data_IF_819772539298
#
_entry.id   IF_819772539298
#
_cell.length_a   1.000
_cell.length_b   1.000
_cell.length_c   1.000
_cell.angle_alpha   90.00
_cell.angle_beta   90.00
_cell.angle_gamma   90.00
#
_symmetry.space_group_name_H-M   'P 1'
#
loop_
_entity.id
_entity.type
_entity.pdbx_description
1 polymer ?
#
# COMPACT_ATOMS: atom_id res chain seq x y z
N UNK A 1 -58.81 27.72 -35.97
CA UNK A 1 -57.78 28.45 -36.56
C UNK A 1 -56.33 27.75 -36.10
N UNK A 2 -56.36 27.09 -37.24
CA UNK A 2 -54.99 27.04 -37.96
C UNK A 2 -53.34 27.17 -37.20
N UNK A 3 -53.02 26.03 -37.65
CA UNK A 3 -51.54 25.77 -38.57
C UNK A 3 -50.72 25.85 -36.96
N UNK A 4 -49.58 24.89 -37.20
CA UNK A 4 -48.91 24.66 -38.42
C UNK A 4 -47.62 23.62 -37.12
N UNK A 5 -47.24 22.58 -37.86
CA UNK A 5 -46.54 21.53 -37.61
C UNK A 5 -45.01 21.97 -38.51
N UNK A 6 -43.91 21.81 -37.45
CA UNK A 6 -42.83 21.63 -38.34
C UNK A 6 -41.38 20.48 -37.06
N UNK A 7 -41.74 19.66 -38.15
CA UNK A 7 -40.34 18.46 -37.64
C UNK A 7 -39.04 19.29 -37.90
N UNK A 8 -38.39 18.96 -37.37
CA UNK A 8 -37.17 19.25 -37.51
C UNK A 8 -36.21 17.44 -36.99
N UNK A 9 -35.63 16.93 -37.67
CA UNK A 9 -34.77 16.24 -37.96
C UNK A 9 -33.44 16.53 -37.46
N UNK A 10 -32.84 16.20 -36.55
CA UNK A 10 -31.22 16.39 -36.14
C UNK A 10 -30.50 15.01 -35.96
N UNK A 11 -29.59 14.87 -37.02
CA UNK A 11 -28.91 13.57 -37.33
C UNK A 11 -28.08 13.11 -36.09
N UNK A 12 -27.62 12.27 -35.66
CA UNK A 12 -26.35 11.55 -34.54
C UNK A 12 -25.12 11.67 -35.23
N UNK A 13 -24.36 12.32 -34.77
CA UNK A 13 -23.23 12.07 -35.08
C UNK A 13 -22.39 10.62 -34.24
N UNK A 14 -21.82 9.57 -35.27
CA UNK A 14 -21.22 8.40 -34.40
C UNK A 14 -20.12 8.90 -34.53
N UNK A 15 -19.43 8.53 -33.30
CA UNK A 15 -18.29 8.36 -32.52
C UNK A 15 -17.40 7.30 -32.97
N UNK A 16 -16.60 7.21 -33.93
CA UNK A 16 -15.80 5.92 -34.32
C UNK A 16 -14.69 6.04 -33.13
N UNK A 17 -14.91 5.06 -32.12
CA UNK A 17 -13.43 5.25 -31.60
C UNK A 17 -12.38 4.38 -31.69
N UNK A 18 -11.14 5.30 -32.49
CA UNK A 18 -10.19 4.54 -33.05
C UNK A 18 -9.25 3.68 -31.85
N UNK A 19 -9.36 2.76 -31.86
CA UNK A 19 -8.18 2.06 -30.85
C UNK A 19 -6.65 2.27 -31.46
N UNK A 20 -6.17 2.65 -30.86
CA UNK A 20 -4.64 2.94 -30.66
C UNK A 20 -4.62 1.48 -30.10
N UNK A 21 -4.25 0.24 -30.68
CA UNK A 21 -3.45 -0.43 -29.87
C UNK A 21 -1.60 -0.58 -30.35
N UNK A 22 -1.12 0.32 -29.53
CA UNK A 22 0.40 0.40 -29.41
C UNK A 22 1.12 -0.87 -28.10
N UNK A 23 1.18 -1.81 -29.10
CA UNK A 23 2.02 -3.09 -29.00
C UNK A 23 3.12 -2.82 -28.68
N UNK A 24 4.00 -2.86 -27.63
CA UNK A 24 5.06 -2.35 -27.51
C UNK A 24 5.77 -3.83 -26.57
N UNK A 25 6.59 -4.97 -27.06
CA UNK A 25 6.84 -6.15 -26.79
C UNK A 25 7.88 -5.49 -26.36
N UNK A 26 8.59 -5.79 -24.84
CA UNK A 26 9.39 -6.01 -24.38
C UNK A 26 10.01 -7.15 -23.51
N UNK A 27 10.07 -8.28 -23.98
CA UNK A 27 10.63 -9.28 -23.36
C UNK A 27 11.78 -8.77 -22.64
N UNK A 28 11.54 -9.01 -21.31
CA UNK A 28 13.21 -9.61 -20.50
C UNK A 28 12.43 -10.46 -19.37
N UNK A 29 12.79 -11.76 -19.88
CA UNK A 29 12.52 -12.33 -18.23
C UNK A 29 13.61 -12.37 -17.39
N UNK A 30 13.19 -12.14 -16.62
CA UNK A 30 13.70 -12.66 -15.60
C UNK A 30 12.85 -13.46 -14.56
N UNK A 31 13.14 -14.67 -14.43
CA UNK A 31 12.64 -15.63 -13.42
C UNK A 31 13.48 -15.84 -12.12
N UNK A 32 12.69 -15.63 -10.88
CA UNK A 32 13.10 -16.17 -9.85
C UNK A 32 11.79 -15.72 -8.40
N UNK A 33 11.32 -16.65 -7.63
CA UNK A 33 11.39 -16.50 -6.54
C UNK A 33 9.48 -16.49 -6.46
N UNK A 34 8.92 -17.71 -6.03
CA UNK A 34 7.86 -18.24 -5.11
C UNK A 34 6.63 -17.79 -5.50
N UNK A 35 5.73 -18.63 -6.19
CA UNK A 35 4.75 -18.82 -5.47
C UNK A 35 3.58 -17.26 -5.07
N UNK A 36 2.68 -16.49 -5.84
CA UNK A 36 1.96 -16.15 -5.22
C UNK A 36 1.13 -16.12 -6.56
N UNK A 37 -0.35 -16.86 -5.73
CA UNK A 37 -1.39 -17.15 -6.45
C UNK A 37 -2.56 -16.27 -6.23
N UNK A 38 -1.63 -15.15 -7.27
CA UNK A 38 -3.26 -13.60 -6.54
C UNK A 38 -2.99 -13.26 -8.39
N UNK A 39 -3.92 -12.47 -8.82
CA UNK A 39 -4.25 -11.68 -9.96
C UNK A 39 -3.17 -10.97 -10.44
N UNK A 40 -2.52 -11.08 -11.59
CA UNK A 40 -1.59 -10.65 -12.26
C UNK A 40 -2.06 -8.81 -11.83
N UNK A 41 -1.29 -8.14 -11.40
CA UNK A 41 -1.58 -6.63 -11.15
C UNK A 41 -0.38 -6.04 -11.92
N UNK A 42 0.49 -6.67 -12.34
CA UNK A 42 1.65 -5.80 -13.21
C UNK A 42 1.05 -5.02 -14.07
N UNK A 43 1.38 -3.32 -13.69
CA UNK A 43 0.66 -2.47 -14.35
C UNK A 43 -0.35 -1.81 -13.58
N UNK A 44 -1.20 -2.64 -12.80
CA UNK A 44 -2.41 -1.69 -12.31
C UNK A 44 -1.32 -0.65 -11.21
N UNK A 45 -2.20 0.15 -10.73
CA UNK A 45 -2.04 1.25 -9.61
C UNK A 45 -2.91 1.44 -8.66
N UNK A 46 -2.72 1.41 -7.40
CA UNK A 46 -3.31 1.46 -6.80
C UNK A 46 -3.37 2.77 -5.36
N UNK A 47 -4.22 3.62 -5.56
CA UNK A 47 -3.98 4.90 -5.18
C UNK A 47 -3.22 6.12 -6.23
N UNK A 48 -2.93 5.65 -7.33
CA UNK A 48 -2.14 6.73 -7.51
C UNK A 48 -0.33 6.09 -7.71
N UNK A 49 0.02 4.78 -7.14
CA UNK A 49 1.11 4.33 -7.24
C UNK A 49 1.15 2.42 -7.57
N UNK A 50 2.15 2.13 -8.74
CA UNK A 50 2.43 0.68 -8.93
C UNK A 50 2.28 0.09 -7.97
N UNK A 51 1.66 -1.34 -7.87
CA UNK A 51 1.75 -2.12 -7.20
C UNK A 51 3.50 -2.59 -6.56
N UNK A 52 3.81 -2.78 -7.70
CA UNK A 52 5.50 -2.62 -7.23
C UNK A 52 6.23 -1.67 -6.49
N UNK A 53 5.58 -0.57 -6.50
CA UNK A 53 6.22 0.43 -5.56
C UNK A 53 5.62 0.44 -4.40
N UNK A 54 4.47 0.19 -4.14
CA UNK A 54 4.05 -0.39 -3.00
C UNK A 54 4.43 -1.32 -2.42
N UNK A 55 4.88 -2.63 -2.70
CA UNK A 55 5.92 -3.05 -2.23
C UNK A 55 7.14 -3.29 -1.70
N UNK A 56 7.78 -2.07 -2.54
CA UNK A 56 9.09 -2.20 -2.46
C UNK A 56 9.69 -0.56 -1.83
N UNK A 57 8.96 0.36 -2.13
CA UNK A 57 9.10 1.32 -1.64
C UNK A 57 8.29 2.37 -0.60
N UNK A 58 7.23 2.10 -1.15
CA UNK A 58 6.05 2.48 -0.31
C UNK A 58 5.79 1.39 0.92
N UNK A 59 6.13 1.02 1.45
CA UNK A 59 5.65 -0.26 2.30
C UNK A 59 5.84 -0.20 4.24
N UNK A 60 6.20 1.32 4.00
CA UNK A 60 6.65 1.69 5.92
C UNK A 60 6.27 3.22 6.12
N UNK A 61 5.22 2.26 7.28
CA UNK A 61 4.61 3.81 8.26
C UNK A 61 5.79 4.15 9.08
N UNK A 62 5.78 5.01 9.54
CA UNK A 62 6.36 6.01 10.41
C UNK A 62 5.68 6.24 11.80
N UNK A 63 6.20 6.38 12.83
CA UNK A 63 5.53 6.61 14.13
C UNK A 63 6.53 7.96 14.91
N UNK A 64 5.30 8.49 15.31
CA UNK A 64 6.04 9.45 16.66
C UNK A 64 6.89 8.65 17.68
N UNK A 65 7.47 9.11 18.83
CA UNK A 65 8.26 8.51 20.08
C UNK A 65 7.36 8.66 20.68
N UNK A 66 7.06 7.12 21.24
CA UNK A 66 6.59 6.45 22.08
C UNK A 66 4.83 6.40 22.14
N UNK A 67 4.26 6.64 20.34
CA UNK A 67 3.25 6.10 19.77
C UNK A 67 3.37 5.16 18.82
N UNK A 68 1.65 4.60 18.88
CA UNK A 68 1.48 3.67 18.20
C UNK A 68 0.26 4.03 16.92
N UNK A 69 -0.14 5.17 16.86
CA UNK A 69 -0.90 6.12 16.48
C UNK A 69 -0.50 6.32 14.85
N UNK A 70 -1.73 5.88 14.00
CA UNK A 70 -1.08 6.00 12.81
C UNK A 70 -1.62 7.50 11.74
N UNK A 71 -0.22 8.38 11.52
CA UNK A 71 -0.48 9.70 11.23
C UNK A 71 -1.30 9.64 10.15
N UNK A 72 -2.12 10.93 9.77
CA UNK A 72 -2.74 10.96 8.83
C UNK A 72 -2.25 10.77 7.08
N UNK A 73 -1.78 10.97 6.89
CA UNK A 73 -0.72 11.09 5.83
C UNK A 73 -0.10 9.52 5.45
N UNK A 74 -0.07 8.59 6.29
CA UNK A 74 -0.22 7.30 6.21
C UNK A 74 -1.23 6.74 5.87
N UNK A 75 -2.29 6.55 6.15
CA UNK A 75 -3.44 6.74 5.99
C UNK A 75 -3.98 6.50 4.47
N UNK A 76 -3.78 7.55 3.44
CA UNK A 76 -3.95 7.28 2.19
C UNK A 76 -2.88 6.24 1.65
N UNK A 77 -1.90 6.07 2.36
CA UNK A 77 -0.78 4.88 1.59
C UNK A 77 -1.81 3.76 1.86
N UNK A 78 -1.93 3.51 3.51
CA UNK A 78 -2.58 2.49 3.37
C UNK A 78 -4.17 2.00 3.26
N UNK A 79 -4.71 2.79 2.63
CA UNK A 79 -6.33 2.52 1.66
C UNK A 79 -5.25 1.81 0.25
N UNK A 80 -4.00 2.76 -0.53
CA UNK A 80 -3.65 1.99 -1.68
C UNK A 80 -3.14 0.06 -1.16
N UNK A 81 -2.50 0.17 -0.08
CA UNK A 81 -2.37 -0.96 0.56
C UNK A 81 -3.36 -2.35 0.58
N UNK A 82 -4.20 -1.88 1.13
CA UNK A 82 -5.64 -1.89 1.42
C UNK A 82 -6.30 -2.64 0.17
N UNK A 83 -6.62 -1.85 -0.72
CA UNK A 83 -6.88 -2.07 -2.20
C UNK A 83 -6.12 -3.14 -2.70
N UNK A 84 -4.76 -2.45 -3.17
CA UNK A 84 -3.63 -4.14 -3.29
C UNK A 84 -4.04 -5.59 -3.18
N UNK A 85 -4.03 -5.91 -1.46
CA UNK A 85 -4.04 -6.66 -0.82
C UNK A 85 -5.82 -7.55 -1.51
N UNK A 86 -6.95 -6.24 -0.93
CA UNK A 86 -8.09 -6.82 -2.30
C UNK A 86 -8.28 -7.53 -3.23
N UNK A 87 -7.63 -6.77 -3.89
CA UNK A 87 -7.60 -7.39 -5.35
C UNK A 87 -6.76 -8.62 -5.83
N UNK A 88 -5.46 -8.93 -5.07
CA UNK A 88 -4.53 -9.55 -5.17
C UNK A 88 -5.04 -10.80 -4.34
N UNK A 89 -5.39 -10.57 -2.82
CA UNK A 89 -5.43 -11.65 -1.64
C UNK A 89 -4.04 -12.26 -1.07
N UNK A 90 -3.18 -11.59 -1.36
CA UNK A 90 -1.89 -11.94 -0.90
C UNK A 90 -2.00 -11.66 0.31
N UNK A 91 -1.30 -12.62 0.99
CA UNK A 91 -0.54 -12.40 2.07
C UNK A 91 0.54 -11.38 2.66
N UNK A 92 0.43 -10.70 3.64
CA UNK A 92 1.34 -9.62 4.31
C UNK A 92 1.43 -10.06 5.40
N UNK A 93 2.97 -9.50 5.70
CA UNK A 93 2.77 -9.44 7.50
C UNK A 93 4.02 -8.29 7.61
N UNK A 94 3.03 -7.63 9.36
CA UNK A 94 3.52 -6.20 9.30
C UNK A 94 4.58 -6.37 10.15
N UNK A 95 5.75 -5.67 10.47
CA UNK A 95 6.83 -6.00 10.99
C UNK A 95 6.89 -4.65 11.96
N UNK A 96 6.89 -4.32 13.22
CA UNK A 96 6.80 -3.16 13.98
C UNK A 96 7.89 -3.34 14.81
N UNK A 97 8.87 -1.87 14.02
CA UNK A 97 10.06 -2.28 15.59
C UNK A 97 9.75 -0.58 16.23
N UNK A 98 11.05 -0.41 17.44
CA UNK A 98 10.96 0.73 17.94
C UNK A 98 12.16 0.86 18.09
N UNK A 99 12.29 2.44 18.24
CA UNK A 99 14.32 2.86 18.64
C UNK A 99 15.04 2.39 19.69
N UNK A 100 16.00 2.51 19.90
CA UNK A 100 16.71 1.80 21.29
C UNK A 100 16.72 2.16 22.57
N UNK A 101 16.05 3.19 22.42
CA UNK A 101 15.42 3.99 23.71
C UNK A 101 14.05 3.33 24.40
N UNK A 102 14.30 3.18 26.09
CA UNK A 102 13.53 2.13 26.97
C UNK A 102 14.22 0.49 27.14
N UNK A 103 13.43 0.03 27.53
CA UNK A 103 13.89 -1.30 27.79
C UNK A 103 13.61 -2.32 26.59
N UNK A 104 14.37 -3.57 26.37
CA UNK A 104 13.81 -4.11 25.03
C UNK A 104 12.84 -5.02 25.54
N UNK A 105 11.93 -5.38 26.97
CA UNK A 105 10.61 -5.96 26.63
C UNK A 105 9.98 -4.87 26.59
N UNK A 106 10.26 -3.45 26.69
CA UNK A 106 9.14 -2.58 26.41
C UNK A 106 8.81 -2.14 25.24
N UNK A 107 10.00 -2.37 24.11
CA UNK A 107 10.21 -2.21 23.05
C UNK A 107 9.82 -3.16 21.67
N UNK A 108 9.86 -3.91 22.01
CA UNK A 108 9.01 -5.42 21.50
C UNK A 108 7.71 -5.76 21.23
N UNK A 109 7.23 -4.48 22.87
CA UNK A 109 5.57 -4.48 22.95
C UNK A 109 5.10 -3.13 22.13
N UNK A 110 5.88 -2.10 22.03
CA UNK A 110 5.85 -1.07 21.18
C UNK A 110 6.11 -1.40 19.96
N UNK A 111 7.13 -2.26 19.39
CA UNK A 111 6.41 -2.31 18.00
C UNK A 111 5.26 -3.56 17.79
N UNK A 112 4.96 -4.22 18.64
CA UNK A 112 3.77 -5.04 18.42
C UNK A 112 2.92 -3.95 18.10
N UNK A 113 2.59 -3.20 19.17
CA UNK A 113 1.40 -2.12 19.20
C UNK A 113 1.10 -1.52 17.53
N UNK A 114 2.35 -1.22 17.24
CA UNK A 114 2.55 -0.01 15.84
C UNK A 114 2.18 -1.19 14.93
N UNK A 115 2.48 -2.58 14.67
CA UNK A 115 2.42 -3.75 13.84
C UNK A 115 0.53 -3.62 14.20
N UNK A 116 0.34 -4.14 15.07
CA UNK A 116 -1.62 -4.42 15.41
C UNK A 116 -1.88 -3.05 14.57
N UNK A 117 -1.89 -1.25 14.87
CA UNK A 117 -2.37 -0.55 14.21
C UNK A 117 -2.52 -0.40 13.04
N UNK A 118 -1.56 -0.78 12.37
CA UNK A 118 -1.67 -1.24 10.67
C UNK A 118 -2.32 -2.05 10.11
N UNK A 119 -2.12 -3.37 10.63
CA UNK A 119 -3.07 -4.04 10.75
C UNK A 119 -4.62 -3.94 11.21
N UNK A 120 -4.77 -3.20 11.77
CA UNK A 120 -6.31 -2.88 12.30
C UNK A 120 -6.88 -2.04 11.19
N UNK A 121 -6.20 -0.89 10.71
CA UNK A 121 -6.45 -0.31 9.57
C UNK A 121 -6.99 -0.74 8.20
N UNK A 122 -6.00 -1.92 8.05
CA UNK A 122 -6.09 -2.77 6.35
C UNK A 122 -7.52 -3.52 6.77
N UNK A 123 -7.69 -4.31 7.96
CA UNK A 123 -8.61 -5.09 8.11
C UNK A 123 -10.12 -3.88 8.38
N UNK A 124 -10.03 -2.66 8.71
CA UNK A 124 -11.07 -1.93 8.69
C UNK A 124 -11.26 -1.92 6.56
N UNK A 125 -10.52 -1.93 6.31
CA UNK A 125 -10.21 -1.43 4.92
C UNK A 125 -11.09 -2.80 4.05
N UNK A 126 -11.05 -4.56 4.68
CA UNK A 126 -11.25 -5.07 4.40
C UNK A 126 -10.19 -6.22 3.95
N UNK A 127 -9.01 -5.74 4.32
CA UNK A 127 -7.73 -6.70 4.17
C UNK A 127 -7.73 -7.05 5.25
N UNK A 128 -7.64 -8.78 5.30
CA UNK A 128 -8.04 -9.65 6.62
C UNK A 128 -6.83 -10.69 6.40
N UNK A 129 -5.70 -10.59 5.46
CA UNK A 129 -4.72 -11.64 5.33
C UNK A 129 -3.31 -10.83 5.35
N UNK A 130 -3.63 -10.57 6.61
CA UNK A 130 -2.41 -9.46 7.41
C UNK A 130 -2.03 -10.25 9.00
N UNK A 131 -0.90 -10.44 8.28
CA UNK A 131 -0.10 -11.29 10.07
C UNK A 131 0.49 -10.12 10.84
N UNK A 132 1.06 -10.06 11.82
CA UNK A 132 1.88 -9.01 13.04
C UNK A 132 3.23 -9.46 13.40
N UNK A 133 4.40 -9.17 13.02
CA UNK A 133 5.52 -9.64 13.88
C UNK A 133 6.35 -8.35 14.80
N UNK A 134 6.66 -8.29 15.79
CA UNK A 134 7.28 -7.54 16.49
C UNK A 134 8.94 -7.77 16.63
N UNK A 135 9.88 -6.86 16.41
CA UNK A 135 11.27 -7.16 16.02
C UNK A 135 12.17 -6.48 17.37
N UNK A 136 11.21 -4.78 17.73
CA UNK A 136 11.56 -4.05 19.01
C UNK A 136 12.46 -3.19 18.02
N UNK A 137 13.47 -3.17 18.92
CA UNK A 137 14.77 -2.20 18.60
C UNK A 137 16.05 -2.86 18.30
N UNK A 138 15.28 -4.57 17.76
CA UNK A 138 16.70 -5.85 17.39
C UNK A 138 17.16 -5.40 15.95
N UNK A 139 15.89 -4.94 15.23
CA UNK A 139 16.16 -4.63 13.93
C UNK A 139 16.13 -3.26 13.48
N UNK A 140 17.00 -2.48 13.69
CA UNK A 140 17.21 -1.31 12.97
C UNK A 140 17.36 -1.13 11.76
N UNK A 141 16.99 -0.05 11.37
CA UNK A 141 17.19 0.60 9.57
C UNK A 141 18.68 1.31 10.04
N UNK A 142 18.21 1.89 10.59
CA UNK A 142 19.59 2.89 10.61
C UNK A 142 20.29 2.58 12.26
N UNK A 143 22.00 2.78 12.18
CA UNK A 143 22.67 2.26 13.19
C UNK A 143 23.02 3.36 14.34
N UNK A 144 22.27 4.39 13.92
CA UNK A 144 22.55 5.98 14.64
C UNK A 144 21.61 6.27 16.11
N UNK A 145 22.14 7.09 16.77
CA UNK A 145 21.59 7.50 17.88
C UNK A 145 21.38 8.66 17.88
N UNK A 146 20.85 9.54 17.12
CA UNK A 146 20.69 10.85 17.08
C UNK A 146 18.77 11.06 16.98
N UNK A 147 18.26 12.24 16.88
CA UNK A 147 16.78 11.90 16.88
C UNK A 147 16.33 11.55 15.69
N UNK A 148 16.81 12.12 14.38
CA UNK A 148 16.55 11.91 13.44
C UNK A 148 16.60 10.04 13.06
N UNK A 149 17.89 9.49 13.60
CA UNK A 149 18.27 8.01 13.25
C UNK A 149 17.24 7.14 14.20
N UNK A 150 16.61 7.52 15.09
CA UNK A 150 15.36 7.28 15.80
C UNK A 150 14.28 7.26 15.28
N UNK A 151 13.98 8.12 14.51
CA UNK A 151 12.98 8.23 14.06
C UNK A 151 12.79 7.58 12.66
N UNK A 152 13.87 7.11 12.09
CA UNK A 152 13.99 6.29 11.30
C UNK A 152 13.60 4.99 11.76
N UNK A 153 13.66 4.08 12.90
CA UNK A 153 13.63 3.02 13.07
C UNK A 153 12.69 3.06 13.65
N UNK A 154 11.34 4.21 14.48
CA UNK A 154 10.70 3.88 14.83
C UNK A 154 9.36 3.71 13.58
N UNK A 155 9.39 2.77 13.34
CA UNK A 155 8.28 2.20 12.10
C UNK A 155 7.62 0.39 12.09
N UNK A 156 6.70 0.59 11.18
CA UNK A 156 6.12 -0.73 10.57
C UNK A 156 6.54 -0.73 9.63
N UNK A 157 6.62 -2.16 9.32
CA UNK A 157 7.12 -2.35 7.70
C UNK A 157 5.99 -3.77 6.86
N UNK A 158 5.47 -3.45 5.62
CA UNK A 158 4.46 -4.27 5.20
C UNK A 158 5.09 -5.41 3.90
N UNK A 159 5.47 -6.45 4.81
CA UNK A 159 6.38 -7.57 4.37
C UNK A 159 5.55 -8.14 3.30
N UNK A 160 5.32 -8.20 1.82
CA UNK A 160 4.56 -9.23 1.14
C UNK A 160 5.73 -10.70 0.70
#
# INVERSE_FOLDING_TARGET
MKKLAKVLMVAAPAFVLAACSSSTDNAAANANGAGVNGADVNGQSFGGISAQDLQTRYNTVYFAFDSYAVEGEYRQLLDAHAQLLNATKANVTVAGHADERGTPEYNIALGQRRANAVQNYLAQQGATNVSTVSYGEEKPAVLGHTEADYAKNRRAVLEY
#
